data_IF_232144520345
#
_entry.id   IF_232144520345
#
_cell.length_a   1.000
_cell.length_b   1.000
_cell.length_c   1.000
_cell.angle_alpha   90.00
_cell.angle_beta   90.00
_cell.angle_gamma   90.00
#
_symmetry.space_group_name_H-M   'P 1'
#
loop_
_entity.id
_entity.type
_entity.pdbx_description
1 polymer ?
#
# COMPACT_ATOMS: atom_id res chain seq x y z
N UNK A 1 11.27 -12.58 -18.02
CA UNK A 1 10.97 -13.04 -17.09
C UNK A 1 9.69 -11.95 -16.56
N UNK A 2 8.46 -12.53 -16.21
CA UNK A 2 7.06 -11.62 -15.82
C UNK A 2 7.24 -12.24 -14.09
N UNK A 3 7.17 -10.33 -13.92
CA UNK A 3 7.05 -11.01 -12.07
C UNK A 3 6.12 -9.86 -11.47
N UNK A 4 4.93 -10.66 -11.02
CA UNK A 4 4.10 -9.57 -10.24
C UNK A 4 3.62 -9.99 -8.86
N UNK A 5 4.27 -9.20 -7.85
CA UNK A 5 4.52 -9.63 -6.65
C UNK A 5 3.59 -8.77 -5.24
N UNK A 6 3.47 -9.15 -4.40
CA UNK A 6 2.38 -8.53 -3.22
C UNK A 6 3.01 -9.23 -1.84
N UNK A 7 3.55 -8.62 -0.49
CA UNK A 7 4.04 -9.32 0.11
C UNK A 7 3.00 -8.05 1.47
N UNK A 8 1.59 -9.08 1.88
CA UNK A 8 0.64 -8.24 2.19
C UNK A 8 0.34 -8.73 3.86
N UNK A 9 0.42 -7.44 4.41
CA UNK A 9 0.27 -7.58 6.16
C UNK A 9 -1.11 -7.09 6.22
N UNK A 10 -2.03 -8.03 6.88
CA UNK A 10 -3.60 -7.95 7.07
C UNK A 10 -4.16 -7.90 8.46
N UNK A 11 -4.97 -6.95 8.92
CA UNK A 11 -5.82 -7.17 10.04
C UNK A 11 -6.58 -8.27 9.57
N UNK A 12 -7.01 -8.69 10.93
CA UNK A 12 -8.13 -9.92 10.76
C UNK A 12 -9.43 -10.05 10.39
N UNK A 13 -9.28 -8.39 12.05
CA UNK A 13 -10.78 -8.23 11.83
C UNK A 13 -11.31 -6.95 11.22
N UNK A 14 -12.70 -7.33 10.86
CA UNK A 14 -12.86 -6.04 10.13
C UNK A 14 -13.93 -4.89 11.05
N UNK A 15 -12.86 -4.09 11.42
CA UNK A 15 -13.38 -2.46 12.48
C UNK A 15 -12.61 -2.35 12.50
N UNK A 16 -11.88 -1.67 10.97
CA UNK A 16 -10.88 -0.16 10.76
C UNK A 16 -11.72 0.42 9.69
N UNK A 17 -11.52 2.10 9.18
CA UNK A 17 -12.12 2.33 8.61
C UNK A 17 -10.52 3.66 7.93
N UNK A 18 -9.66 3.27 8.91
CA UNK A 18 -7.95 3.79 8.06
C UNK A 18 -7.22 3.15 8.60
N UNK A 19 -6.25 3.61 8.17
CA UNK A 19 -4.84 3.22 8.22
C UNK A 19 -3.81 4.33 8.56
N UNK A 20 -2.79 4.64 8.84
CA UNK A 20 -1.52 5.37 8.77
C UNK A 20 -0.09 4.85 9.42
N UNK A 21 0.65 5.04 8.94
CA UNK A 21 1.84 4.61 8.90
C UNK A 21 3.27 5.72 8.19
N UNK A 22 4.44 5.83 8.64
CA UNK A 22 5.60 6.00 8.59
C UNK A 22 6.31 4.85 7.60
N UNK A 23 6.33 5.07 6.61
CA UNK A 23 7.22 4.47 5.48
C UNK A 23 9.10 5.41 5.33
N UNK A 24 9.88 3.78 5.73
CA UNK A 24 11.38 4.71 5.23
C UNK A 24 11.40 4.28 3.97
N UNK A 25 11.58 4.84 2.60
CA UNK A 25 11.70 4.37 1.64
C UNK A 25 12.71 3.92 1.42
N UNK A 26 13.31 2.49 0.38
CA UNK A 26 14.50 2.08 0.36
C UNK A 26 15.93 3.22 -0.02
N UNK A 27 16.87 2.98 0.52
CA UNK A 27 18.05 4.16 0.08
C UNK A 27 18.68 3.84 -1.16
N UNK A 28 18.13 2.94 -1.85
CA UNK A 28 18.17 2.76 -3.56
C UNK A 28 16.88 1.67 -3.63
N UNK A 29 15.93 2.58 -4.64
CA UNK A 29 14.93 1.67 -5.59
C UNK A 29 15.12 1.70 -6.71
N UNK A 30 15.95 0.56 -7.53
CA UNK A 30 15.76 0.74 -9.21
C UNK A 30 14.23 0.25 -9.76
N UNK A 31 13.43 1.29 -10.32
CA UNK A 31 12.66 0.71 -10.99
C UNK A 31 13.20 0.20 -12.91
N UNK A 32 12.48 -0.42 -13.76
CA UNK A 32 12.79 -0.35 -14.85
C UNK A 32 11.27 -0.25 -16.30
N UNK A 33 12.07 -0.31 -17.15
CA UNK A 33 11.16 0.63 -18.48
C UNK A 33 9.66 -0.74 -18.29
N UNK A 34 8.79 0.02 -18.33
CA UNK A 34 7.35 -1.29 -18.32
C UNK A 34 7.37 -1.63 -16.68
N UNK A 35 7.94 -1.42 -15.71
CA UNK A 35 8.07 -1.79 -14.37
C UNK A 35 7.77 -0.69 -13.20
N UNK A 36 7.24 -0.99 -12.12
CA UNK A 36 7.07 -0.24 -10.97
C UNK A 36 7.15 -1.18 -9.43
N UNK A 37 7.59 -0.70 -8.33
CA UNK A 37 7.54 -0.74 -7.42
C UNK A 37 6.58 -0.02 -6.55
N UNK A 38 5.60 -0.45 -5.57
CA UNK A 38 4.69 0.34 -4.90
C UNK A 38 4.84 -0.46 -3.32
N UNK A 39 4.56 0.74 -2.41
CA UNK A 39 4.45 0.65 -1.00
C UNK A 39 2.99 1.10 -0.82
N UNK A 40 2.44 0.49 -0.45
CA UNK A 40 1.37 1.26 -0.19
C UNK A 40 -0.11 0.76 1.14
N UNK A 41 -0.86 1.48 1.46
CA UNK A 41 -2.04 0.88 2.64
C UNK A 41 -3.16 0.72 1.64
N UNK A 42 -3.94 -0.07 2.31
CA UNK A 42 -5.81 -0.55 1.81
C UNK A 42 -6.50 -1.14 2.78
N UNK A 43 -7.72 -0.61 2.31
CA UNK A 43 -8.83 -0.63 2.99
C UNK A 43 -9.70 -1.70 1.91
N UNK A 44 -10.24 -2.74 2.97
CA UNK A 44 -10.92 -4.22 2.44
C UNK A 44 -10.03 -5.28 1.94
N UNK A 45 -10.44 -6.61 1.29
CA UNK A 45 -9.50 -7.49 1.11
C UNK A 45 -8.68 -7.14 -0.33
N UNK A 46 -9.14 -6.08 -1.23
CA UNK A 46 -8.58 -6.17 -2.34
C UNK A 46 -9.35 -4.57 -2.97
N UNK A 47 -9.98 -3.96 -2.25
CA UNK A 47 -11.11 -3.10 -2.78
C UNK A 47 -10.52 -1.76 -2.98
N UNK A 48 -9.60 -1.46 -2.17
CA UNK A 48 -8.68 0.13 -2.33
C UNK A 48 -7.26 0.16 -1.96
N UNK A 49 -7.05 0.56 -2.91
CA UNK A 49 -5.15 0.47 -2.32
C UNK A 49 -4.50 2.01 -2.70
N UNK A 50 -3.62 2.15 -2.15
CA UNK A 50 -3.05 3.82 -2.08
C UNK A 50 -1.69 4.07 -1.37
N UNK A 51 -0.95 4.74 -2.01
CA UNK A 51 0.54 4.70 -1.71
C UNK A 51 1.43 5.43 -2.74
N UNK A 52 2.62 5.02 -2.54
CA UNK A 52 3.78 5.49 -3.02
C UNK A 52 4.02 4.38 -4.28
N UNK A 53 4.10 5.18 -4.95
CA UNK A 53 5.00 3.63 -6.45
C UNK A 53 6.19 4.57 -7.14
N UNK A 54 7.04 3.96 -7.45
CA UNK A 54 8.37 4.39 -8.51
C UNK A 54 8.35 3.88 -9.35
N UNK A 55 8.45 4.35 -10.63
CA UNK A 55 8.47 4.24 -12.20
C UNK A 55 10.04 5.02 -12.48
N UNK A 56 10.03 4.26 -13.77
CA UNK A 56 11.44 5.14 -14.42
C UNK A 56 10.70 5.92 -15.45
N UNK A 57 11.77 6.85 -15.27
CA UNK A 57 11.47 7.98 -16.45
C UNK A 57 10.37 8.90 -15.51
N UNK A 58 9.88 8.65 -14.59
CA UNK A 58 8.38 8.98 -13.94
C UNK A 58 8.90 9.69 -12.35
N UNK A 59 9.78 8.74 -12.30
CA UNK A 59 10.14 9.07 -10.66
C UNK A 59 8.83 8.38 -9.42
N UNK A 60 8.83 9.11 -7.90
CA UNK A 60 8.18 8.95 -7.24
C UNK A 60 6.44 9.31 -7.56
N UNK A 61 5.49 8.16 -7.57
CA UNK A 61 4.28 8.67 -7.71
C UNK A 61 3.19 8.64 -6.34
N UNK A 62 2.43 9.22 -6.34
CA UNK A 62 1.03 9.15 -5.35
C UNK A 62 0.01 8.27 -5.85
N UNK A 63 -0.40 7.45 -5.73
CA UNK A 63 -1.59 6.76 -5.97
C UNK A 63 -2.98 6.55 -5.46
N UNK A 64 -3.56 6.65 -5.54
CA UNK A 64 -5.27 6.31 -5.06
C UNK A 64 -6.01 5.19 -5.76
N UNK A 65 -6.12 3.96 -6.26
CA UNK A 65 -7.04 3.17 -6.84
C UNK A 65 -7.78 2.02 -5.79
N UNK A 66 -9.27 1.64 -6.76
CA UNK A 66 -9.73 0.15 -6.34
C UNK A 66 -10.77 0.14 -7.38
N UNK A 67 -11.69 -0.88 -6.82
CA UNK A 67 -13.01 -1.36 -6.81
C UNK A 67 -13.81 -0.20 -7.57
N UNK A 68 -13.88 -0.02 -8.58
CA UNK A 68 -15.17 0.95 -9.03
C UNK A 68 -14.74 2.32 -8.58
N UNK A 69 -13.36 2.61 -8.24
CA UNK A 69 -12.88 4.07 -8.14
C UNK A 69 -12.26 4.71 -9.48
N UNK A 70 -12.03 5.28 -10.06
CA UNK A 70 -11.09 6.52 -10.98
C UNK A 70 -9.84 5.97 -10.50
N UNK A 71 -8.82 5.65 -11.06
CA UNK A 71 -7.63 5.19 -10.74
C UNK A 71 -7.06 6.66 -10.72
N UNK A 72 -6.22 7.41 -9.82
CA UNK A 72 -5.40 8.51 -9.70
C UNK A 72 -4.25 8.25 -9.45
N UNK A 73 -3.16 9.08 -10.19
CA UNK A 73 -1.22 9.20 -10.30
C UNK A 73 -1.18 10.38 -10.51
N UNK A 74 -0.22 11.09 -9.88
CA UNK A 74 0.84 12.22 -9.74
C UNK A 74 2.13 12.15 -9.23
N UNK A 75 2.65 13.04 -10.03
CA UNK A 75 4.20 12.96 -9.56
C UNK A 75 4.13 13.86 -8.52
N UNK A 76 5.65 12.83 -7.49
CA UNK A 76 5.24 13.48 -6.02
C UNK A 76 7.10 13.63 -5.85
N UNK A 77 7.11 15.04 -5.13
CA UNK A 77 9.04 15.46 -5.29
C UNK A 77 9.28 14.52 -3.85
N UNK A 78 9.84 13.20 -3.67
CA UNK A 78 10.97 12.18 -2.76
C UNK A 78 11.90 11.74 -3.00
N UNK A 79 13.04 10.94 -2.10
CA UNK A 79 13.90 10.54 -2.25
C UNK A 79 13.87 9.41 -1.54
N UNK A 80 15.07 8.86 -2.81
CA UNK A 80 15.38 7.33 -1.99
C UNK A 80 16.14 7.81 -0.44
N UNK A 81 15.81 7.19 0.19
CA UNK A 81 15.84 6.84 1.93
C UNK A 81 14.92 7.88 2.53
N UNK A 82 14.07 8.68 2.02
CA UNK A 82 13.15 9.35 2.25
C UNK A 82 11.91 8.55 3.69
N UNK A 83 12.14 9.36 4.26
CA UNK A 83 10.85 9.02 5.53
C UNK A 83 9.58 9.70 5.05
N UNK A 84 8.64 9.81 4.81
CA UNK A 84 7.49 9.34 4.41
C UNK A 84 6.17 8.85 5.87
N UNK A 85 5.50 9.57 5.87
CA UNK A 85 3.72 9.14 6.57
C UNK A 85 2.57 9.61 5.60
N UNK A 86 2.24 8.20 5.46
CA UNK A 86 1.11 7.80 4.68
C UNK A 86 -0.06 7.75 5.42
N UNK A 87 -1.65 7.81 4.76
CA UNK A 87 -2.02 8.04 5.31
C UNK A 87 -3.77 7.94 5.03
N UNK A 88 -4.53 6.46 4.73
CA UNK A 88 -5.79 6.07 4.00
C UNK A 88 -6.57 6.61 5.11
N UNK A 89 -7.93 6.76 4.93
CA UNK A 89 -8.84 6.45 5.88
C UNK A 89 -10.24 6.78 4.70
N UNK A 90 -11.35 6.33 4.90
CA UNK A 90 -12.87 6.84 4.93
C UNK A 90 -13.34 7.49 5.51
N UNK A 91 -14.52 8.32 5.14
CA UNK A 91 -15.54 8.73 6.27
C UNK A 91 -16.75 9.44 5.05
N UNK A 92 -17.69 9.45 6.06
CA UNK A 92 -18.95 9.72 5.22
C UNK A 92 -19.23 11.49 5.45
N UNK A 93 -19.74 12.19 4.40
CA UNK A 93 -20.09 13.35 4.52
C UNK A 93 -21.89 13.15 3.53
N UNK A 94 -22.87 14.17 4.58
CA UNK A 94 -24.14 14.14 3.88
C UNK A 94 -24.52 12.24 3.41
N UNK A 95 -24.46 11.78 3.88
CA UNK A 95 -24.64 10.42 3.50
C UNK A 95 -23.64 9.50 2.12
N UNK A 96 -22.86 10.24 1.70
CA UNK A 96 -21.80 10.02 0.76
C UNK A 96 -20.31 9.36 1.55
N UNK A 97 -20.08 8.42 0.69
CA UNK A 97 -18.97 7.89 1.39
C UNK A 97 -17.52 8.43 0.84
N UNK A 98 -16.29 8.67 0.98
CA UNK A 98 -15.16 9.47 0.66
C UNK A 98 -13.82 8.28 0.96
N UNK A 99 -12.61 7.90 0.34
CA UNK A 99 -11.43 8.04 0.73
C UNK A 99 -10.88 8.82 0.32
N UNK A 100 -9.63 9.06 0.95
CA UNK A 100 -8.72 10.40 1.48
C UNK A 100 -7.16 8.99 1.24
N UNK A 101 -6.49 10.03 0.66
CA UNK A 101 -5.29 9.53 0.90
C UNK A 101 -3.83 10.81 1.04
N UNK A 102 -2.92 10.97 2.33
CA UNK A 102 -2.88 11.84 2.60
C UNK A 102 -1.20 11.69 2.77
N UNK A 103 -0.30 12.22 1.64
CA UNK A 103 1.41 12.25 2.37
C UNK A 103 1.91 13.63 3.06
N UNK A 104 2.74 13.09 4.22
CA UNK A 104 2.87 14.16 5.25
C UNK A 104 1.68 15.33 5.63
N UNK A 105 1.21 14.42 5.64
CA UNK A 105 -0.67 14.89 7.13
C UNK A 105 -1.20 16.11 5.44
N UNK A 106 -0.93 15.88 4.16
CA UNK A 106 -1.55 16.66 2.89
C UNK A 106 -2.07 15.64 1.95
N UNK A 107 -3.52 15.95 2.21
CA UNK A 107 -4.40 15.24 1.05
C UNK A 107 -3.64 15.25 -0.20
N UNK A 108 -3.57 14.25 -1.02
CA UNK A 108 -2.71 14.22 -2.43
C UNK A 108 -4.25 13.60 -3.13
N UNK A 109 -4.93 12.67 -3.04
CA UNK A 109 -6.08 12.38 -3.86
C UNK A 109 -7.39 12.34 -2.91
N UNK A 110 -8.41 12.32 -3.00
CA UNK A 110 -9.95 12.04 -2.82
C UNK A 110 -10.69 11.85 -3.53
N UNK A 111 -11.43 10.54 -3.22
CA UNK A 111 -12.13 9.59 -4.31
C UNK A 111 -13.66 9.72 -3.41
N UNK A 112 -15.12 9.79 -4.48
CA UNK A 112 -15.88 8.86 -3.80
C UNK A 112 -16.21 8.11 -4.05
N UNK A 113 -17.14 7.31 -3.02
CA UNK A 113 -17.26 5.65 -3.56
C UNK A 113 -18.15 5.86 -4.20
N UNK A 114 -18.23 4.46 -5.10
CA UNK A 114 -19.06 4.50 -6.40
C UNK A 114 -19.80 3.13 -5.63
N UNK A 115 -20.97 2.63 -6.46
CA UNK A 115 -22.15 1.28 -5.66
C UNK A 115 -20.95 0.32 -5.83
N UNK A 116 -20.47 0.52 -6.60
CA UNK A 116 -19.49 -0.95 -6.89
C UNK A 116 -18.45 -0.93 -5.55
N UNK A 117 -17.93 0.06 -5.23
CA UNK A 117 -17.27 0.41 -3.93
C UNK A 117 -17.44 -0.05 -2.67
N UNK A 118 -18.74 1.02 -2.41
CA UNK A 118 -19.42 0.71 -1.71
C UNK A 118 -19.97 -0.72 -1.15
N UNK A 119 -20.17 -1.56 -2.10
CA UNK A 119 -20.38 -3.25 -2.20
C UNK A 119 -19.25 -3.89 -2.00
N UNK A 120 -17.77 -3.59 -1.95
CA UNK A 120 -16.94 -3.99 -2.04
C UNK A 120 -16.31 -3.64 -0.52
N UNK A 121 -16.56 -2.64 -0.06
CA UNK A 121 -15.81 -2.11 1.03
C UNK A 121 -16.75 -1.77 2.39
N UNK A 122 -17.30 -2.33 3.46
CA UNK A 122 -17.60 -2.23 4.56
C UNK A 122 -17.29 -0.27 5.25
N UNK A 123 -18.29 0.08 6.27
CA UNK A 123 -17.82 1.29 6.52
C UNK A 123 -16.44 0.87 7.51
N UNK A 124 -16.87 -0.14 8.51
CA UNK A 124 -15.31 -0.88 8.84
C UNK A 124 -15.21 -1.80 8.04
N UNK A 125 -13.57 -2.36 7.83
CA UNK A 125 -13.42 -3.56 7.15
C UNK A 125 -11.75 -3.75 7.44
N UNK A 126 -11.41 -4.96 6.96
CA UNK A 126 -9.79 -4.52 6.83
C UNK A 126 -8.92 -3.43 6.42
N UNK A 127 -7.88 -3.71 7.01
CA UNK A 127 -7.13 -2.70 6.83
C UNK A 127 -5.36 -3.46 6.43
N UNK A 128 -5.13 -3.48 5.09
CA UNK A 128 -3.67 -3.63 4.94
C UNK A 128 -2.13 -2.76 4.46
N UNK A 129 -1.30 -2.97 5.17
CA UNK A 129 0.51 -2.72 4.42
C UNK A 129 0.56 -3.65 3.03
N UNK A 130 1.02 -3.04 2.34
CA UNK A 130 1.67 -3.84 1.26
C UNK A 130 2.70 -3.42 0.49
N UNK A 131 3.57 -4.32 0.10
CA UNK A 131 4.89 -4.21 -1.10
C UNK A 131 4.85 -4.65 -1.68
N UNK A 132 4.89 -3.71 -3.10
CA UNK A 132 4.42 -4.91 -4.47
C UNK A 132 5.35 -4.65 -5.34
N UNK A 133 5.01 -5.13 -6.87
CA UNK A 133 6.39 -5.09 -7.42
C UNK A 133 5.55 -5.49 -8.80
N UNK A 134 5.61 -5.08 -9.60
CA UNK A 134 5.35 -5.55 -11.35
C UNK A 134 6.18 -5.05 -12.62
N UNK A 135 6.80 -6.64 -12.88
CA UNK A 135 8.27 -5.84 -13.59
C UNK A 135 8.66 -7.15 -14.63
N UNK A 136 9.82 -7.14 -15.16
CA UNK A 136 10.28 -7.82 -16.42
C UNK A 136 11.66 -8.85 -15.25
N UNK A 137 11.13 -8.89 -13.81
CA UNK A 137 12.69 -8.93 -13.23
C UNK A 137 13.53 -8.03 -12.86
N UNK A 138 13.70 -7.39 -13.36
CA UNK A 138 14.90 -6.39 -12.97
C UNK A 138 14.93 -4.88 -11.86
N UNK A 139 13.67 -4.55 -11.65
CA UNK A 139 13.44 -4.00 -10.61
C UNK A 139 14.39 -4.55 -8.99
N UNK A 140 14.29 -3.72 -8.34
CA UNK A 140 15.16 -4.09 -6.98
C UNK A 140 15.39 -2.83 -6.42
N UNK A 141 14.97 -3.41 -5.07
CA UNK A 141 15.86 -1.71 -4.04
C UNK A 141 15.99 -3.03 -2.34
N UNK A 142 16.83 -2.07 -1.81
CA UNK A 142 17.73 -2.22 -0.65
C UNK A 142 16.68 -2.60 0.22
N UNK A 143 16.01 -1.78 1.11
CA UNK A 143 15.52 -2.08 2.22
C UNK A 143 14.19 -0.95 2.69
N UNK A 144 12.75 -1.51 2.40
CA UNK A 144 11.34 -0.22 2.76
C UNK A 144 10.81 -1.25 3.74
N UNK A 145 10.59 -0.32 4.83
CA UNK A 145 10.03 -0.76 6.10
C UNK A 145 8.83 0.16 6.60
N UNK A 146 7.88 -0.16 6.96
CA UNK A 146 6.67 0.52 7.48
C UNK A 146 7.41 0.93 8.92
N UNK A 147 6.36 1.80 9.82
CA UNK A 147 6.68 2.19 11.33
C UNK A 147 6.08 2.48 11.51
N UNK A 148 5.81 3.06 13.06
CA UNK A 148 4.48 3.87 13.64
C UNK A 148 3.27 3.39 13.00
N UNK A 149 3.02 2.45 12.19
CA UNK A 149 1.72 1.97 12.02
C UNK A 149 0.47 2.35 13.19
N UNK A 150 -0.70 2.71 13.09
CA UNK A 150 -1.65 2.88 13.57
C UNK A 150 -2.80 2.72 12.81
N UNK A 151 -4.38 2.10 13.49
CA UNK A 151 -5.28 2.24 13.25
C UNK A 151 -6.46 2.87 13.42
N UNK A 152 -7.24 2.86 12.78
CA UNK A 152 -8.45 4.18 12.97
C UNK A 152 -10.03 3.30 13.03
N UNK A 153 -10.45 3.54 14.35
CA UNK A 153 -11.99 2.67 14.09
C UNK A 153 -12.99 3.65 13.90
N UNK A 154 -14.07 3.64 13.01
CA UNK A 154 -15.70 4.22 12.84
C UNK A 154 -15.44 5.88 13.00
N UNK A 155 -16.41 6.85 13.15
CA UNK A 155 -16.38 7.84 12.71
C UNK A 155 -15.00 8.68 13.65
N UNK A 156 -14.60 8.13 14.84
CA UNK A 156 -13.71 9.25 15.52
C UNK A 156 -12.37 9.57 14.61
N UNK A 157 -11.49 10.57 15.09
CA UNK A 157 -10.78 10.74 15.33
C UNK A 157 -9.29 10.11 15.21
N UNK A 158 -9.49 8.86 15.95
CA UNK A 158 -8.34 8.24 16.87
C UNK A 158 -8.04 7.44 16.35
N UNK A 159 -6.65 7.65 16.64
CA UNK A 159 -5.69 6.68 15.69
C UNK A 159 -5.01 5.38 16.93
N UNK A 160 -4.95 3.92 16.64
CA UNK A 160 -4.47 2.87 18.26
C UNK A 160 -3.49 2.22 17.37
N UNK A 161 -2.12 1.83 18.26
CA UNK A 161 -1.04 1.09 17.24
C UNK A 161 -1.52 -0.08 16.69
N UNK A 162 -1.17 -0.27 16.21
CA UNK A 162 -1.49 -1.60 15.28
C UNK A 162 0.01 -2.74 15.78
N UNK A 163 0.00 -3.28 17.34
CA UNK A 163 0.82 -4.14 17.70
C UNK A 163 0.70 -5.62 17.41
N UNK A 164 1.61 -6.51 17.85
CA UNK A 164 1.27 -7.96 17.31
C UNK A 164 -0.33 -8.29 18.45
N UNK A 165 -0.60 -7.85 19.34
CA UNK A 165 -2.32 -8.00 20.16
C UNK A 165 -3.72 -7.69 19.43
N UNK A 166 -3.46 -6.64 17.95
CA UNK A 166 -4.30 -6.41 16.57
C UNK A 166 -3.95 -8.13 15.81
N UNK A 167 -4.86 -9.15 15.69
CA UNK A 167 -4.70 -10.09 15.08
C UNK A 167 -4.62 -9.42 13.30
N UNK A 168 -3.55 -10.65 12.86
CA UNK A 168 -3.26 -9.78 11.68
C UNK A 168 -3.05 -11.57 10.89
N UNK A 169 -2.55 -11.11 9.42
CA UNK A 169 -2.33 -12.21 9.12
C UNK A 169 -1.17 -11.71 7.78
N UNK A 170 -0.06 -12.58 7.75
CA UNK A 170 0.97 -12.47 6.10
C UNK A 170 0.54 -13.55 5.35
N UNK A 171 0.88 -12.75 4.06
CA UNK A 171 0.84 -14.00 2.85
C UNK A 171 1.99 -12.81 1.97
N UNK A 172 2.86 -14.25 1.32
CA UNK A 172 3.37 -13.81 -0.15
C UNK A 172 2.71 -14.18 -1.24
N UNK A 173 2.43 -13.12 -2.11
CA UNK A 173 1.58 -13.41 -3.35
C UNK A 173 2.47 -13.53 -4.68
N UNK A 174 2.08 -14.35 -5.52
CA UNK A 174 2.42 -13.91 -6.72
C UNK A 174 1.04 -13.76 -7.56
N UNK A 175 0.88 -13.08 -8.08
CA UNK A 175 0.19 -12.41 -8.85
C UNK A 175 -0.25 -12.68 -10.27
N UNK A 176 -1.37 -12.21 -10.76
CA UNK A 176 -1.72 -12.96 -12.30
C UNK A 176 -0.05 -12.83 -13.56
N UNK A 177 -0.12 -14.28 -13.72
CA UNK A 177 0.61 -13.76 -15.10
C UNK A 177 2.37 -13.83 -14.50
N UNK A 178 2.61 -14.17 -13.06
CA UNK A 178 3.84 -14.30 -12.91
C UNK A 178 4.61 -15.59 -12.68
N UNK A 179 5.64 -15.34 -13.70
CA UNK A 179 6.52 -16.77 -13.67
C UNK A 179 6.96 -17.20 -11.92
N UNK A 180 6.95 -18.89 -12.09
CA UNK A 180 6.93 -19.53 -11.32
C UNK A 180 8.36 -19.37 -10.22
N UNK A 181 8.40 -19.19 -8.78
CA UNK A 181 9.59 -18.93 -8.00
C UNK A 181 10.20 -17.72 -7.92
N UNK A 182 8.91 -16.61 -8.55
CA UNK A 182 9.61 -15.01 -8.43
C UNK A 182 9.46 -14.65 -7.11
N UNK A 183 8.59 -15.35 -5.89
CA UNK A 183 8.78 -15.25 -4.35
C UNK A 183 10.29 -14.80 -3.97
N UNK A 184 11.51 -15.79 -4.60
CA UNK A 184 12.57 -15.87 -3.76
C UNK A 184 13.15 -14.85 -4.19
N UNK A 185 12.72 -14.08 -5.04
CA UNK A 185 13.43 -12.20 -5.09
C UNK A 185 13.25 -11.25 -3.83
N UNK A 186 12.42 -12.21 -3.08
CA UNK A 186 11.99 -11.37 -2.06
C UNK A 186 12.33 -11.58 -0.68
N UNK A 187 13.22 -11.10 -0.10
CA UNK A 187 13.59 -11.35 1.47
C UNK A 187 12.43 -10.25 2.37
N UNK A 188 11.87 -11.21 3.59
CA UNK A 188 11.37 -10.21 4.54
C UNK A 188 11.63 -10.20 5.78
N UNK A 189 12.15 -9.05 6.16
CA UNK A 189 12.85 -8.76 7.17
C UNK A 189 11.65 -8.72 8.32
N UNK A 190 10.33 -8.02 8.26
CA UNK A 190 9.50 -8.48 9.25
C UNK A 190 8.19 -7.99 8.79
N UNK A 191 7.38 -8.48 9.46
CA UNK A 191 5.85 -9.35 9.03
C UNK A 191 4.62 -8.04 9.35
N UNK A 192 5.23 -6.99 11.14
CA UNK A 192 4.31 -6.46 11.36
C UNK A 192 5.54 -5.62 12.25
N UNK A 193 5.64 -4.40 11.80
CA UNK A 193 4.72 -3.62 10.76
C UNK A 193 5.83 -3.99 9.46
N UNK A 194 5.40 -4.10 8.16
CA UNK A 194 5.70 -4.69 7.13
C UNK A 194 7.39 -4.03 6.49
N UNK A 195 8.45 -4.98 6.57
CA UNK A 195 9.24 -4.95 5.72
C UNK A 195 10.00 -5.57 4.97
N UNK A 196 10.91 -5.79 3.79
CA UNK A 196 11.16 -6.26 2.76
C UNK A 196 12.15 -5.34 2.16
N UNK A 197 13.01 -6.44 1.28
CA UNK A 197 14.09 -5.98 0.36
C UNK A 197 13.33 -6.61 -1.03
N UNK A 198 14.08 -6.36 -2.24
CA UNK A 198 13.95 -6.80 -3.58
C UNK A 198 15.07 -6.76 -4.10
N UNK A 199 15.12 -7.86 -4.89
CA UNK A 199 16.49 -8.46 -5.54
C UNK A 199 16.36 -8.66 -7.12
N UNK A 200 16.50 -7.98 -8.22
CA UNK A 200 16.70 -8.21 -9.72
C UNK A 200 16.70 -10.49 -9.42
N UNK A 201 15.90 -10.41 -10.30
CA UNK A 201 15.33 -12.30 -10.72
C UNK A 201 16.72 -12.38 -11.66
N UNK A 202 17.23 -13.70 -11.47
CA UNK A 202 18.68 -14.07 -12.29
C UNK A 202 18.22 -14.44 -13.86
#
# INVERSE_FOLDING_TARGET
MYRHLGMVTKTTSKKWNGIQAEIVLPSTANATVYGYIDWYLGLGEAAIESGISKKTGEGYQVFLGGVGLTYKSKAISLKDGQRVRLKLYQYAKNGVRYVDILVNDVVQHTSQFTSATNSAVGETDVVKMVHGVEDQGHCNYTQASFSNVQLRTGDGSTYTPWTSNVGFSFAKKELNGSDPGMLDTITVHSQLPLSTSLKAAR
#
